data_IF_464999085056
#
_entry.id   IF_464999085056
#
_cell.length_a   1.000
_cell.length_b   1.000
_cell.length_c   1.000
_cell.angle_alpha   90.00
_cell.angle_beta   90.00
_cell.angle_gamma   90.00
#
_symmetry.space_group_name_H-M   'P 1'
#
loop_
_entity.id
_entity.type
_entity.pdbx_description
1 polymer ?
#
# COMPACT_ATOMS: atom_id res chain seq x y z
N UNK A 1 -1.52 -2.55 -14.97
CA UNK A 1 -0.65 -1.68 -15.94
C UNK A 1 0.76 -2.86 -15.54
N UNK A 2 0.27 -4.17 -15.66
CA UNK A 2 1.38 -4.69 -15.01
C UNK A 2 2.82 -4.57 -15.24
N UNK A 3 3.07 -3.77 -16.41
CA UNK A 3 4.54 -3.78 -16.67
C UNK A 3 5.26 -2.85 -15.68
N UNK A 4 4.37 -1.59 -15.17
CA UNK A 4 4.87 -0.68 -14.68
C UNK A 4 5.64 -1.61 -13.32
N UNK A 5 4.21 -2.15 -12.81
CA UNK A 5 4.44 -2.60 -11.36
C UNK A 5 5.49 -3.95 -11.11
N UNK A 6 6.09 -4.17 -11.85
CA UNK A 6 7.39 -5.24 -11.99
C UNK A 6 8.60 -4.55 -12.38
N UNK A 7 8.26 -3.40 -13.56
CA UNK A 7 9.56 -2.94 -13.12
C UNK A 7 10.19 -2.27 -11.99
N UNK A 8 8.76 -1.30 -11.02
CA UNK A 8 9.16 -0.68 -9.69
C UNK A 8 9.59 -1.82 -9.16
N UNK A 9 9.00 -3.30 -9.15
CA UNK A 9 9.95 -4.17 -8.05
C UNK A 9 10.75 -4.48 -8.44
N UNK A 10 11.36 -4.13 -9.65
CA UNK A 10 12.90 -4.85 -9.80
C UNK A 10 13.57 -3.70 -9.37
N UNK A 11 13.52 -2.09 -9.67
CA UNK A 11 14.52 -1.31 -9.83
C UNK A 11 14.66 -0.69 -8.12
N UNK A 12 13.55 -0.91 -7.57
CA UNK A 12 13.29 -0.43 -5.84
C UNK A 12 13.87 -0.71 -5.20
N UNK A 13 14.58 -0.66 -4.33
CA UNK A 13 15.69 -1.27 -3.33
C UNK A 13 15.23 -1.33 -1.71
N UNK A 14 15.08 -2.25 -0.63
CA UNK A 14 15.01 -2.12 0.73
C UNK A 14 13.93 -1.09 1.32
N UNK A 15 13.87 -0.29 1.44
CA UNK A 15 12.87 0.23 2.25
C UNK A 15 12.41 1.43 1.23
N UNK A 16 12.09 1.47 -0.20
CA UNK A 16 11.91 2.30 -1.15
C UNK A 16 10.11 2.51 -0.73
N UNK A 17 9.70 3.94 -0.99
CA UNK A 17 8.21 4.14 -1.09
C UNK A 17 7.66 4.74 -2.07
N UNK A 18 6.67 3.99 -2.68
CA UNK A 18 6.29 4.83 -4.05
C UNK A 18 5.07 5.33 -4.03
N UNK A 19 5.19 7.25 -4.54
CA UNK A 19 3.70 7.46 -3.94
C UNK A 19 3.00 8.00 -5.60
N UNK A 20 1.30 6.98 -5.58
CA UNK A 20 1.01 7.55 -7.06
C UNK A 20 0.32 8.39 -6.71
N UNK A 21 0.10 9.68 -7.26
CA UNK A 21 -0.63 10.56 -7.69
C UNK A 21 -1.64 10.02 -9.04
N UNK A 22 -3.09 10.39 -8.58
CA UNK A 22 -4.21 9.97 -9.75
C UNK A 22 -4.34 8.55 -10.42
N UNK A 23 -3.32 7.89 -10.51
CA UNK A 23 -3.60 6.32 -10.91
C UNK A 23 -3.05 5.06 -9.63
N UNK A 24 -3.56 4.99 -8.72
CA UNK A 24 -3.57 3.98 -7.97
C UNK A 24 -3.24 2.58 -8.60
N UNK A 25 -2.24 1.61 -7.86
CA UNK A 25 -1.46 0.00 -8.59
C UNK A 25 -2.74 -0.52 -7.96
N UNK A 26 -3.33 -1.19 -8.84
CA UNK A 26 -4.19 -2.32 -8.26
C UNK A 26 -3.87 -3.46 -7.78
N UNK A 27 -2.68 -3.81 -8.25
CA UNK A 27 -1.98 -4.81 -7.43
C UNK A 27 -1.62 -5.17 -5.62
N UNK A 28 -1.38 -3.53 -5.65
CA UNK A 28 -0.69 -3.07 -4.61
C UNK A 28 -1.40 -2.31 -3.36
N UNK A 29 -1.26 -2.98 -2.30
CA UNK A 29 -1.99 -1.87 -1.17
C UNK A 29 -1.39 -1.22 -0.53
N UNK A 30 -2.10 -0.06 -0.58
CA UNK A 30 -1.82 1.39 0.05
C UNK A 30 -1.79 1.34 1.23
N UNK A 31 -0.84 1.90 1.71
CA UNK A 31 -0.51 2.16 3.23
C UNK A 31 -0.87 3.63 3.38
N UNK A 32 -0.98 4.58 3.12
CA UNK A 32 -1.63 5.78 3.00
C UNK A 32 -2.53 6.14 1.90
N UNK A 33 -3.65 6.87 1.80
CA UNK A 33 -4.07 7.40 0.66
C UNK A 33 -4.40 8.60 1.18
N UNK A 34 -4.01 10.07 0.36
CA UNK A 34 -4.40 11.50 1.10
C UNK A 34 -4.26 12.32 -0.45
N UNK A 35 -5.48 13.11 -0.24
CA UNK A 35 -6.20 13.60 -0.98
C UNK A 35 -7.76 13.90 -0.97
N UNK A 36 -8.35 14.43 -2.10
CA UNK A 36 -10.09 14.43 -2.17
C UNK A 36 -10.32 14.22 -3.89
N UNK A 37 -10.55 13.60 -4.15
CA UNK A 37 -11.42 13.28 -5.58
C UNK A 37 -9.82 13.25 -7.05
N UNK A 38 -9.56 13.31 -7.88
CA UNK A 38 -8.81 13.37 -8.62
C UNK A 38 -7.50 12.83 -8.43
N UNK A 39 -7.00 13.93 -7.20
CA UNK A 39 -5.94 14.89 -6.97
C UNK A 39 -5.44 13.55 -5.18
N UNK A 40 -6.16 12.17 -5.68
CA UNK A 40 -6.13 11.52 -4.42
C UNK A 40 -4.27 10.85 -4.72
N UNK A 41 -4.06 10.60 -3.77
CA UNK A 41 -2.58 10.32 -3.58
C UNK A 41 -2.22 8.69 -2.65
N UNK A 42 -1.82 7.93 -3.12
CA UNK A 42 -1.91 6.54 -2.82
C UNK A 42 0.24 6.66 -2.49
N UNK A 43 0.16 6.02 -1.39
CA UNK A 43 1.81 5.64 -0.50
C UNK A 43 1.56 4.20 -0.46
N UNK A 44 2.61 3.41 -1.28
CA UNK A 44 3.21 1.93 -0.97
C UNK A 44 4.08 1.65 -0.58
N UNK A 45 4.50 1.50 0.69
CA UNK A 45 5.73 0.85 1.54
C UNK A 45 5.95 -0.38 0.06
N UNK A 46 7.46 -0.95 0.32
CA UNK A 46 8.18 -1.72 0.22
C UNK A 46 7.92 -3.06 0.05
N UNK A 47 6.99 -3.36 1.26
CA UNK A 47 6.04 -4.39 1.88
C UNK A 47 5.15 -4.78 0.85
N UNK A 48 4.30 -3.83 0.75
CA UNK A 48 3.34 -3.82 -0.07
C UNK A 48 3.66 -4.47 -1.38
N UNK A 49 4.85 -4.17 -2.08
CA UNK A 49 5.29 -4.66 -3.38
C UNK A 49 6.02 -5.87 -3.33
N UNK A 50 7.24 -5.72 -2.37
CA UNK A 50 8.49 -6.77 -2.16
C UNK A 50 7.38 -7.64 -0.92
N UNK A 51 7.57 -9.09 -1.40
CA UNK A 51 7.46 -10.44 -0.30
C UNK A 51 8.94 -10.72 0.49
N UNK A 52 9.24 -9.28 1.22
CA UNK A 52 10.81 -9.82 1.93
C UNK A 52 10.27 -10.41 2.99
N UNK A 53 10.56 -12.22 3.16
CA UNK A 53 9.86 -13.23 3.95
C UNK A 53 10.69 -12.63 4.98
N UNK A 54 10.83 -11.81 5.90
CA UNK A 54 11.53 -11.28 7.42
C UNK A 54 10.91 -10.17 7.76
N UNK A 55 9.32 -10.16 8.32
CA UNK A 55 9.19 -9.56 9.46
C UNK A 55 7.35 -10.24 9.63
N UNK A 56 7.41 -11.39 10.25
CA UNK A 56 6.53 -12.06 11.39
C UNK A 56 6.88 -11.13 12.50
N UNK A 57 6.05 -10.02 12.48
CA UNK A 57 5.69 -8.99 14.09
C UNK A 57 5.78 -7.92 13.99
N UNK A 58 4.39 -7.40 13.41
CA UNK A 58 3.72 -6.87 14.07
C UNK A 58 2.08 -7.05 13.13
N UNK A 59 1.10 -6.28 14.35
CA UNK A 59 -0.01 -6.40 14.29
C UNK A 59 -1.05 -7.41 13.45
N UNK A 60 -1.52 -8.86 13.83
CA UNK A 60 -2.53 -9.03 14.27
C UNK A 60 -3.91 -8.01 15.04
N UNK A 61 -3.21 -6.88 15.05
CA UNK A 61 -3.75 -5.54 15.98
C UNK A 61 -5.07 -4.36 14.71
N UNK A 62 -4.95 -5.45 13.91
CA UNK A 62 -6.31 -4.17 13.00
C UNK A 62 -7.37 -5.49 12.58
N UNK A 63 -7.80 -6.23 13.49
CA UNK A 63 -9.29 -7.15 12.48
C UNK A 63 -10.28 -6.44 13.30
N UNK A 64 -10.68 -5.73 12.62
CA UNK A 64 -12.30 -5.74 12.67
C UNK A 64 -12.19 -4.18 12.61
N UNK A 65 -13.60 -3.43 11.88
CA UNK A 65 -13.93 -1.79 12.17
C UNK A 65 -15.52 -2.13 13.25
N UNK A 66 -14.76 -1.51 14.49
CA UNK A 66 -16.04 -1.44 15.27
C UNK A 66 -17.05 -1.04 14.61
N UNK A 67 -17.98 -2.21 14.82
CA UNK A 67 -19.52 -1.79 14.67
C UNK A 67 -19.97 -1.53 15.93
N UNK A 68 -19.80 0.02 15.75
CA UNK A 68 -20.55 1.06 16.73
C UNK A 68 -22.25 0.83 16.56
N UNK A 69 -23.03 -0.42 17.24
CA UNK A 69 -24.02 -0.44 17.69
C UNK A 69 -24.49 0.77 18.27
N UNK A 70 -24.74 1.37 18.19
CA UNK A 70 -25.72 2.47 18.74
C UNK A 70 -27.20 2.53 18.73
N UNK A 71 -28.07 2.17 19.56
CA UNK A 71 -29.06 2.11 20.46
C UNK A 71 -30.58 2.64 19.27
#
# INVERSE_FOLDING_TARGET
MPQLEEKLQQELKGSARVIACRFPFPSWTASHESGKGIDTAWSYDSKSFKITGNERNYSILTFLPLQVSSK
#
